data_IF_705566951519
#
_entry.id   IF_705566951519
#
_cell.length_a   1.000
_cell.length_b   1.000
_cell.length_c   1.000
_cell.angle_alpha   90.00
_cell.angle_beta   90.00
_cell.angle_gamma   90.00
#
_symmetry.space_group_name_H-M   'P 1'
#
loop_
_entity.id
_entity.type
_entity.pdbx_description
1 polymer ?
2 non-polymer ?
3 non-polymer ?
4 non-polymer ?
5 water ?
#
# COMPACT_ATOMS: atom_id res chain seq x y z
N UNK A 1 -23.91 -22.57 -5.74
CA UNK A 1 -23.77 -23.02 -4.31
C UNK A 1 -23.67 -21.84 -3.35
N UNK A 2 -23.85 -22.12 -2.05
CA UNK A 2 -23.70 -21.11 -1.00
C UNK A 2 -22.24 -20.71 -0.86
N UNK A 3 -22.00 -19.40 -0.74
CA UNK A 3 -20.70 -18.87 -0.38
C UNK A 3 -20.58 -18.91 1.13
N UNK A 4 -19.62 -19.68 1.63
CA UNK A 4 -19.47 -19.88 3.08
C UNK A 4 -18.00 -19.61 3.48
N UNK A 5 -17.83 -18.76 4.48
CA UNK A 5 -16.47 -18.42 4.90
C UNK A 5 -15.73 -19.66 5.36
N UNK A 6 -14.46 -19.77 4.97
CA UNK A 6 -13.64 -20.93 5.34
C UNK A 6 -13.59 -22.03 4.30
N UNK A 7 -14.49 -21.96 3.33
CA UNK A 7 -14.49 -22.92 2.24
C UNK A 7 -13.48 -22.52 1.16
N UNK A 8 -12.97 -23.51 0.41
CA UNK A 8 -11.97 -23.24 -0.60
C UNK A 8 -12.49 -22.54 -1.86
N UNK A 9 -11.58 -21.82 -2.51
CA UNK A 9 -11.75 -21.38 -3.89
C UNK A 9 -10.42 -21.52 -4.66
N UNK A 10 -10.50 -21.61 -5.98
CA UNK A 10 -9.34 -22.00 -6.79
C UNK A 10 -8.98 -21.04 -7.90
N UNK A 11 -7.70 -21.00 -8.23
CA UNK A 11 -7.21 -20.18 -9.33
C UNK A 11 -5.85 -20.72 -9.75
N UNK A 12 -5.76 -21.13 -11.01
CA UNK A 12 -4.55 -21.71 -11.51
C UNK A 12 -4.11 -22.86 -10.62
N UNK A 13 -2.89 -22.74 -10.13
CA UNK A 13 -2.23 -23.78 -9.38
C UNK A 13 -2.61 -23.74 -7.88
N UNK A 14 -3.49 -22.81 -7.51
CA UNK A 14 -3.66 -22.46 -6.09
C UNK A 14 -5.05 -22.62 -5.52
N UNK A 15 -5.04 -22.66 -4.18
CA UNK A 15 -6.23 -22.71 -3.35
C UNK A 15 -6.10 -21.63 -2.26
N UNK A 16 -7.14 -20.83 -2.07
CA UNK A 16 -7.29 -20.00 -0.86
C UNK A 16 -8.64 -20.28 -0.22
N UNK A 17 -8.93 -19.63 0.91
CA UNK A 17 -10.20 -19.83 1.60
C UNK A 17 -11.03 -18.56 1.52
N UNK A 18 -12.32 -18.72 1.22
CA UNK A 18 -13.26 -17.62 1.25
C UNK A 18 -13.23 -16.98 2.65
N UNK A 19 -13.16 -15.66 2.67
CA UNK A 19 -13.26 -14.91 3.91
C UNK A 19 -14.69 -14.73 4.39
N UNK A 20 -15.35 -13.66 3.92
CA UNK A 20 -16.73 -13.34 4.30
C UNK A 20 -17.50 -12.91 3.06
N UNK A 21 -18.72 -13.37 2.91
CA UNK A 21 -19.62 -12.82 1.88
C UNK A 21 -19.74 -11.30 2.05
N UNK A 22 -19.73 -10.59 0.93
CA UNK A 22 -19.92 -9.13 0.91
C UNK A 22 -20.85 -8.71 -0.23
N UNK A 23 -21.35 -7.48 -0.14
CA UNK A 23 -22.05 -6.83 -1.24
C UNK A 23 -21.37 -5.52 -1.58
N UNK A 24 -21.49 -5.11 -2.85
CA UNK A 24 -21.09 -3.78 -3.27
C UNK A 24 -22.22 -3.30 -4.16
N UNK A 25 -23.07 -2.45 -3.60
CA UNK A 25 -24.30 -2.07 -4.26
C UNK A 25 -25.10 -3.32 -4.61
N UNK A 26 -25.27 -3.56 -5.91
CA UNK A 26 -26.01 -4.71 -6.39
C UNK A 26 -25.13 -5.96 -6.61
N UNK A 27 -23.81 -5.76 -6.62
CA UNK A 27 -22.87 -6.86 -6.81
C UNK A 27 -22.66 -7.64 -5.52
N UNK A 28 -22.27 -8.89 -5.65
CA UNK A 28 -21.97 -9.74 -4.49
C UNK A 28 -20.60 -10.39 -4.66
N UNK A 29 -20.06 -10.87 -3.56
CA UNK A 29 -18.73 -11.47 -3.61
C UNK A 29 -18.27 -11.87 -2.25
N UNK A 30 -16.96 -11.99 -2.08
CA UNK A 30 -16.46 -12.30 -0.77
C UNK A 30 -15.12 -11.62 -0.55
N UNK A 31 -14.89 -11.18 0.68
CA UNK A 31 -13.59 -10.69 1.12
C UNK A 31 -12.60 -11.85 1.22
N UNK A 32 -11.33 -11.50 1.02
CA UNK A 32 -10.26 -12.46 1.03
C UNK A 32 -8.95 -11.72 1.26
N UNK A 33 -7.83 -12.45 1.22
CA UNK A 33 -6.50 -11.88 1.32
C UNK A 33 -6.09 -11.33 -0.06
N UNK A 34 -5.42 -10.18 -0.06
CA UNK A 34 -4.90 -9.57 -1.29
C UNK A 34 -3.92 -10.48 -2.01
N UNK A 35 -3.13 -11.24 -1.24
CA UNK A 35 -2.05 -12.03 -1.83
C UNK A 35 -2.56 -13.25 -2.61
N UNK A 36 -3.84 -13.59 -2.42
CA UNK A 36 -4.43 -14.71 -3.16
C UNK A 36 -4.53 -14.42 -4.67
N UNK A 37 -4.47 -13.15 -5.05
CA UNK A 37 -4.56 -12.83 -6.48
C UNK A 37 -4.76 -11.36 -6.67
N UNK A 38 -4.14 -10.83 -7.72
CA UNK A 38 -4.24 -9.41 -8.00
C UNK A 38 -5.53 -9.13 -8.78
N UNK A 39 -5.88 -7.85 -8.86
CA UNK A 39 -7.11 -7.41 -9.51
C UNK A 39 -7.21 -7.98 -10.93
N UNK A 40 -8.35 -8.59 -11.22
CA UNK A 40 -8.59 -9.16 -12.54
C UNK A 40 -8.35 -10.67 -12.62
N UNK A 41 -7.73 -11.24 -11.59
CA UNK A 41 -7.50 -12.69 -11.53
C UNK A 41 -8.83 -13.46 -11.60
N UNK A 42 -8.95 -14.40 -12.53
CA UNK A 42 -10.11 -15.28 -12.60
C UNK A 42 -10.01 -16.37 -11.52
N UNK A 43 -11.13 -16.65 -10.86
CA UNK A 43 -11.21 -17.72 -9.87
C UNK A 43 -12.32 -18.71 -10.23
N UNK A 44 -12.24 -19.92 -9.68
CA UNK A 44 -13.26 -20.93 -9.89
C UNK A 44 -13.67 -21.58 -8.58
N UNK A 45 -14.84 -22.22 -8.58
CA UNK A 45 -15.46 -22.82 -7.38
C UNK A 45 -15.37 -21.91 -6.16
N UNK A 46 -16.11 -20.78 -6.14
CA UNK A 46 -17.02 -20.27 -7.18
C UNK A 46 -16.37 -19.50 -8.34
N UNK A 47 -17.04 -19.49 -9.48
CA UNK A 47 -16.64 -18.64 -10.59
C UNK A 47 -16.68 -17.20 -10.13
N UNK A 48 -15.59 -16.48 -10.36
CA UNK A 48 -15.52 -15.08 -10.01
C UNK A 48 -14.29 -14.43 -10.57
N UNK A 49 -14.12 -13.16 -10.24
CA UNK A 49 -12.93 -12.42 -10.61
C UNK A 49 -12.52 -11.58 -9.43
N UNK A 50 -11.22 -11.46 -9.21
CA UNK A 50 -10.71 -10.60 -8.14
C UNK A 50 -11.04 -9.15 -8.53
N UNK A 51 -11.95 -8.56 -7.77
CA UNK A 51 -12.45 -7.22 -8.07
C UNK A 51 -11.56 -6.13 -7.46
N UNK A 52 -10.87 -6.47 -6.38
CA UNK A 52 -9.91 -5.56 -5.76
C UNK A 52 -8.90 -6.35 -4.98
N UNK A 53 -7.65 -5.87 -4.95
CA UNK A 53 -6.57 -6.48 -4.21
C UNK A 53 -5.47 -5.46 -3.94
N UNK A 54 -5.17 -5.27 -2.66
CA UNK A 54 -4.07 -4.47 -2.19
C UNK A 54 -3.10 -5.39 -1.44
N UNK A 55 -1.98 -5.69 -2.10
CA UNK A 55 -0.92 -6.54 -1.56
C UNK A 55 0.28 -6.37 -2.43
N UNK A 56 1.46 -6.15 -1.83
CA UNK A 56 1.78 -5.96 -0.39
C UNK A 56 1.37 -4.58 0.16
N UNK A 57 2.00 -4.15 1.25
CA UNK A 57 1.58 -2.93 1.94
C UNK A 57 0.43 -3.24 2.88
N UNK A 58 -0.70 -3.64 2.29
CA UNK A 58 -1.78 -4.27 3.04
C UNK A 58 -1.91 -5.72 2.55
N UNK A 59 -2.92 -6.44 3.02
CA UNK A 59 -3.17 -7.78 2.48
C UNK A 59 -4.67 -8.05 2.42
N UNK A 60 -5.32 -7.31 1.54
CA UNK A 60 -6.76 -7.24 1.49
C UNK A 60 -7.26 -7.31 0.04
N UNK A 61 -8.39 -7.99 -0.15
CA UNK A 61 -8.94 -8.19 -1.48
C UNK A 61 -10.38 -8.61 -1.41
N UNK A 62 -11.03 -8.60 -2.55
CA UNK A 62 -12.32 -9.23 -2.66
C UNK A 62 -12.55 -9.77 -4.06
N UNK A 63 -13.40 -10.80 -4.11
CA UNK A 63 -13.75 -11.50 -5.34
C UNK A 63 -15.22 -11.24 -5.65
N UNK A 64 -15.50 -10.76 -6.86
CA UNK A 64 -16.88 -10.65 -7.31
C UNK A 64 -17.30 -11.97 -7.93
N UNK A 65 -18.43 -12.47 -7.45
CA UNK A 65 -18.96 -13.75 -7.94
C UNK A 65 -20.04 -13.54 -9.02
N UNK A 66 -20.58 -14.65 -9.54
CA UNK A 66 -21.62 -14.61 -10.57
C UNK A 66 -22.94 -15.09 -9.99
N UNK A 67 -23.98 -15.09 -10.80
CA UNK A 67 -25.31 -15.55 -10.39
C UNK A 67 -25.34 -17.05 -10.02
N UNK A 68 -24.31 -17.79 -10.45
CA UNK A 68 -24.22 -19.22 -10.18
C UNK A 68 -23.97 -19.54 -8.71
N UNK A 69 -23.64 -18.52 -7.91
CA UNK A 69 -23.40 -18.72 -6.48
C UNK A 69 -24.10 -17.67 -5.61
N UNK A 70 -24.28 -17.97 -4.34
CA UNK A 70 -25.11 -17.14 -3.46
C UNK A 70 -24.40 -16.80 -2.15
N UNK A 71 -24.40 -15.51 -1.81
CA UNK A 71 -23.83 -15.05 -0.53
C UNK A 71 -24.67 -15.49 0.68
N UNK A 72 -23.96 -15.82 1.76
CA UNK A 72 -24.57 -16.17 3.04
C UNK A 72 -23.80 -15.44 4.16
N UNK A 73 -24.45 -15.23 5.31
CA UNK A 73 -23.70 -14.71 6.46
C UNK A 73 -23.01 -15.81 7.27
N UNK A 74 -22.57 -16.86 6.58
CA UNK A 74 -22.14 -18.07 7.28
C UNK A 74 -20.63 -18.28 7.20
N UNK A 75 -20.10 -18.90 8.26
CA UNK A 75 -18.72 -19.39 8.28
C UNK A 75 -18.74 -20.87 8.66
N UNK A 76 -17.90 -21.66 7.99
CA UNK A 76 -17.81 -23.10 8.26
C UNK A 76 -17.10 -23.35 9.59
N UNK A 77 -17.77 -24.09 10.46
CA UNK A 77 -17.27 -24.39 11.79
C UNK A 77 -16.42 -25.66 11.78
N UNK A 78 -16.51 -26.41 10.68
CA UNK A 78 -15.72 -27.62 10.44
C UNK A 78 -15.99 -28.77 11.39
N UNK A 79 -17.20 -28.76 11.95
CA UNK A 79 -17.71 -29.92 12.70
C UNK A 79 -19.05 -30.41 12.17
N UNK A 80 -19.35 -30.07 10.92
CA UNK A 80 -20.64 -30.44 10.31
C UNK A 80 -21.53 -29.22 10.15
N UNK A 81 -21.21 -28.14 10.87
CA UNK A 81 -22.08 -26.97 10.91
C UNK A 81 -21.41 -25.63 10.67
N UNK A 82 -22.12 -24.58 11.05
CA UNK A 82 -21.73 -23.20 10.74
C UNK A 82 -21.86 -22.23 11.93
N UNK A 83 -21.21 -21.07 11.78
CA UNK A 83 -21.39 -19.91 12.67
C UNK A 83 -21.97 -18.74 11.85
N UNK A 84 -22.95 -18.04 12.42
CA UNK A 84 -23.56 -16.89 11.74
C UNK A 84 -22.84 -15.60 12.13
N UNK A 85 -22.42 -14.86 11.11
CA UNK A 85 -21.76 -13.55 11.28
C UNK A 85 -22.85 -12.49 11.46
N UNK A 86 -22.80 -11.75 12.56
CA UNK A 86 -23.82 -10.72 12.83
C UNK A 86 -23.29 -9.28 12.73
N UNK A 87 -21.99 -9.12 12.56
CA UNK A 87 -21.38 -7.80 12.54
C UNK A 87 -19.86 -7.91 12.49
N UNK A 88 -19.18 -6.77 12.61
CA UNK A 88 -17.72 -6.74 12.60
C UNK A 88 -17.16 -5.84 13.71
N UNK A 89 -17.76 -5.96 14.89
CA UNK A 89 -17.27 -5.27 16.08
C UNK A 89 -15.90 -5.82 16.45
N UNK A 90 -14.90 -4.95 16.42
CA UNK A 90 -13.49 -5.31 16.64
C UNK A 90 -13.26 -5.79 18.07
N UNK A 91 -12.62 -6.94 18.19
CA UNK A 91 -12.26 -7.49 19.48
C UNK A 91 -11.00 -6.81 20.00
N UNK A 92 -10.86 -6.77 21.32
CA UNK A 92 -9.70 -6.20 21.98
C UNK A 92 -8.48 -7.11 21.93
N UNK A 93 -7.31 -6.48 22.04
CA UNK A 93 -6.09 -7.23 22.25
C UNK A 93 -6.27 -8.09 23.49
N UNK A 94 -5.86 -9.35 23.38
CA UNK A 94 -6.03 -10.32 24.45
C UNK A 94 -7.26 -11.20 24.29
N UNK A 95 -8.18 -10.83 23.39
CA UNK A 95 -9.41 -11.60 23.20
C UNK A 95 -9.13 -12.96 22.55
N UNK A 96 -9.98 -13.94 22.84
CA UNK A 96 -9.97 -15.17 22.05
C UNK A 96 -10.44 -14.84 20.64
N UNK A 97 -10.02 -15.68 19.69
CA UNK A 97 -10.43 -15.53 18.33
C UNK A 97 -10.27 -16.91 17.66
N UNK A 98 -11.08 -17.18 16.65
CA UNK A 98 -10.95 -18.41 15.88
C UNK A 98 -10.95 -18.09 14.41
N UNK A 99 -10.26 -18.92 13.62
CA UNK A 99 -10.24 -18.83 12.18
C UNK A 99 -10.73 -20.12 11.53
N UNK A 100 -11.25 -19.97 10.32
CA UNK A 100 -11.72 -21.08 9.51
C UNK A 100 -11.00 -21.09 8.18
N UNK A 101 -10.56 -22.27 7.74
CA UNK A 101 -9.91 -22.38 6.42
C UNK A 101 -9.94 -23.79 5.87
N UNK A 102 -9.71 -23.89 4.57
CA UNK A 102 -9.95 -25.14 3.83
C UNK A 102 -8.98 -26.25 4.17
N UNK A 103 -7.80 -25.88 4.66
CA UNK A 103 -6.77 -26.88 4.93
C UNK A 103 -6.82 -27.43 6.35
N UNK A 104 -6.96 -26.53 7.33
CA UNK A 104 -6.91 -26.96 8.73
C UNK A 104 -8.24 -26.86 9.49
N UNK A 105 -9.30 -26.45 8.82
CA UNK A 105 -10.60 -26.30 9.47
C UNK A 105 -10.67 -25.13 10.42
N UNK A 106 -11.19 -25.40 11.61
CA UNK A 106 -11.40 -24.40 12.67
C UNK A 106 -10.33 -24.48 13.72
N UNK A 107 -9.65 -23.35 13.90
CA UNK A 107 -8.53 -23.26 14.86
C UNK A 107 -8.62 -21.98 15.64
N UNK A 108 -8.32 -22.05 16.93
CA UNK A 108 -8.46 -20.88 17.79
C UNK A 108 -7.19 -20.47 18.52
N UNK A 109 -7.23 -19.26 19.02
CA UNK A 109 -6.10 -18.72 19.74
C UNK A 109 -6.48 -17.41 20.36
N UNK A 110 -5.47 -16.58 20.61
CA UNK A 110 -5.62 -15.30 21.30
C UNK A 110 -5.02 -14.20 20.42
N UNK A 111 -5.65 -13.02 20.41
CA UNK A 111 -5.13 -11.84 19.73
C UNK A 111 -4.01 -11.29 20.61
N UNK A 112 -2.80 -11.21 20.07
CA UNK A 112 -1.64 -10.80 20.87
C UNK A 112 -1.23 -9.36 20.69
N UNK A 113 -1.25 -8.90 19.44
CA UNK A 113 -0.74 -7.57 19.12
C UNK A 113 -1.27 -7.10 17.78
N UNK A 114 -1.67 -5.83 17.72
CA UNK A 114 -2.24 -5.25 16.52
C UNK A 114 -1.23 -4.35 15.82
N UNK A 115 -1.57 -3.98 14.60
CA UNK A 115 -0.76 -3.04 13.81
C UNK A 115 0.69 -3.51 13.64
N UNK A 116 0.85 -4.79 13.32
CA UNK A 116 2.16 -5.40 13.17
C UNK A 116 2.59 -5.43 11.72
N UNK A 117 3.90 -5.29 11.53
CA UNK A 117 4.52 -5.29 10.20
C UNK A 117 5.24 -6.60 9.98
N UNK A 118 4.97 -7.25 8.85
CA UNK A 118 5.66 -8.50 8.50
C UNK A 118 6.34 -8.34 7.14
N UNK A 119 7.62 -8.69 7.07
CA UNK A 119 8.40 -8.58 5.83
C UNK A 119 8.28 -9.88 5.03
N UNK A 120 7.12 -10.10 4.38
CA UNK A 120 6.92 -11.23 3.48
C UNK A 120 7.87 -11.17 2.26
N UNK A 121 8.15 -12.32 1.66
CA UNK A 121 9.00 -12.40 0.46
C UNK A 121 8.52 -11.52 -0.71
N UNK A 122 7.19 -11.32 -0.83
CA UNK A 122 6.61 -10.49 -1.91
C UNK A 122 6.63 -9.00 -1.58
N UNK A 123 6.92 -8.69 -0.32
CA UNK A 123 6.99 -7.33 0.13
C UNK A 123 6.39 -7.22 1.52
N UNK A 124 6.63 -6.07 2.12
CA UNK A 124 6.28 -5.79 3.49
C UNK A 124 4.77 -5.47 3.59
N UNK A 125 4.15 -6.03 4.61
CA UNK A 125 2.74 -5.76 4.89
C UNK A 125 2.63 -5.20 6.30
N UNK A 126 1.85 -4.12 6.44
CA UNK A 126 1.66 -3.45 7.73
C UNK A 126 0.22 -3.62 8.22
N UNK A 127 -0.05 -3.20 9.47
CA UNK A 127 -1.42 -3.19 9.98
C UNK A 127 -2.02 -4.53 10.37
N UNK A 128 -1.18 -5.57 10.48
CA UNK A 128 -1.68 -6.91 10.75
C UNK A 128 -1.85 -7.19 12.23
N UNK A 129 -2.76 -8.11 12.53
CA UNK A 129 -2.97 -8.55 13.90
C UNK A 129 -2.37 -9.93 14.09
N UNK A 130 -1.45 -10.05 15.04
CA UNK A 130 -0.77 -11.31 15.38
C UNK A 130 -1.63 -12.09 16.37
N UNK A 131 -1.78 -13.39 16.12
CA UNK A 131 -2.48 -14.28 17.05
C UNK A 131 -1.67 -15.56 17.29
N UNK A 132 -2.08 -16.29 18.32
CA UNK A 132 -1.49 -17.57 18.61
C UNK A 132 -2.14 -18.75 17.90
N UNK A 133 -3.16 -18.52 17.04
CA UNK A 133 -3.74 -19.61 16.27
C UNK A 133 -2.80 -20.08 15.17
N UNK A 134 -2.94 -21.35 14.78
CA UNK A 134 -2.11 -21.90 13.69
C UNK A 134 -2.86 -21.84 12.35
N UNK A 135 -2.11 -21.95 11.26
CA UNK A 135 -2.69 -22.02 9.92
C UNK A 135 -1.71 -22.72 9.01
N UNK A 136 -2.22 -23.15 7.85
CA UNK A 136 -1.37 -23.77 6.82
C UNK A 136 -1.79 -23.28 5.44
N UNK A 137 -0.96 -23.57 4.44
CA UNK A 137 -1.24 -23.11 3.09
C UNK A 137 -2.62 -23.63 2.69
N UNK A 138 -3.39 -22.77 2.01
CA UNK A 138 -4.77 -23.07 1.63
C UNK A 138 -5.75 -22.36 2.55
N UNK A 139 -5.30 -22.04 3.78
CA UNK A 139 -6.17 -21.37 4.75
C UNK A 139 -6.25 -19.86 4.49
N UNK A 140 -5.37 -19.34 3.64
CA UNK A 140 -5.24 -17.89 3.49
C UNK A 140 -6.53 -17.30 2.93
N UNK A 141 -6.90 -16.13 3.43
CA UNK A 141 -8.11 -15.47 3.04
C UNK A 141 -9.29 -15.76 3.96
N UNK A 142 -9.17 -16.83 4.75
CA UNK A 142 -10.28 -17.31 5.55
C UNK A 142 -10.63 -16.38 6.70
N UNK A 143 -11.84 -16.51 7.22
CA UNK A 143 -12.37 -15.57 8.21
C UNK A 143 -11.89 -15.82 9.63
N UNK A 144 -11.89 -14.74 10.41
CA UNK A 144 -11.61 -14.76 11.84
C UNK A 144 -12.83 -14.21 12.55
N UNK A 145 -13.24 -14.91 13.60
CA UNK A 145 -14.41 -14.55 14.40
C UNK A 145 -14.08 -14.52 15.87
N UNK A 146 -14.59 -13.50 16.55
CA UNK A 146 -14.69 -13.54 17.99
C UNK A 146 -16.18 -13.58 18.25
N UNK A 147 -16.66 -14.75 18.70
CA UNK A 147 -18.12 -14.99 18.77
C UNK A 147 -18.73 -14.86 17.39
N UNK A 148 -19.74 -14.00 17.25
CA UNK A 148 -20.37 -13.75 15.94
C UNK A 148 -19.83 -12.51 15.21
N UNK A 149 -18.73 -11.96 15.72
CA UNK A 149 -18.17 -10.72 15.16
C UNK A 149 -16.94 -10.97 14.28
N UNK A 150 -17.07 -10.59 13.01
CA UNK A 150 -15.98 -10.70 12.03
C UNK A 150 -14.79 -9.85 12.46
N UNK A 151 -13.60 -10.44 12.40
CA UNK A 151 -12.34 -9.78 12.79
C UNK A 151 -11.37 -9.49 11.66
N UNK A 152 -11.28 -10.41 10.69
CA UNK A 152 -10.23 -10.30 9.68
C UNK A 152 -10.20 -11.49 8.76
N UNK A 153 -9.23 -11.46 7.86
CA UNK A 153 -8.97 -12.55 6.95
C UNK A 153 -7.51 -12.99 7.08
N UNK A 154 -7.26 -14.28 6.91
CA UNK A 154 -5.92 -14.81 7.15
C UNK A 154 -4.91 -14.29 6.12
N UNK A 155 -3.83 -13.70 6.63
CA UNK A 155 -2.77 -13.14 5.78
C UNK A 155 -1.52 -14.00 5.69
N UNK A 156 -1.10 -14.60 6.80
CA UNK A 156 0.22 -15.24 6.81
C UNK A 156 0.57 -15.78 8.16
N UNK A 157 1.78 -16.31 8.28
CA UNK A 157 2.21 -16.75 9.59
C UNK A 157 3.32 -17.74 9.44
N UNK A 158 3.63 -18.45 10.52
CA UNK A 158 4.73 -19.42 10.48
C UNK A 158 4.30 -20.68 11.21
N UNK A 159 4.88 -21.81 10.84
CA UNK A 159 4.58 -23.07 11.50
C UNK A 159 3.44 -23.78 10.83
N UNK A 160 2.72 -24.59 11.59
CA UNK A 160 1.60 -25.36 11.03
C UNK A 160 0.68 -25.74 12.15
N UNK A 161 -0.37 -26.50 11.84
CA UNK A 161 -1.29 -26.94 12.87
C UNK A 161 -0.96 -28.27 13.54
N UNK A 162 0.08 -28.94 13.06
CA UNK A 162 0.50 -30.16 13.73
C UNK A 162 1.30 -29.81 14.98
N UNK A 163 2.27 -28.92 14.82
CA UNK A 163 3.17 -28.57 15.91
C UNK A 163 2.90 -27.16 16.45
N UNK A 164 2.09 -26.38 15.74
CA UNK A 164 1.79 -25.03 16.17
C UNK A 164 2.53 -23.95 15.41
N UNK A 165 2.12 -22.72 15.66
CA UNK A 165 2.72 -21.57 15.03
C UNK A 165 2.06 -20.29 15.47
N UNK A 166 2.26 -19.25 14.68
CA UNK A 166 1.56 -17.99 14.88
C UNK A 166 0.97 -17.60 13.55
N UNK A 167 -0.06 -16.76 13.59
CA UNK A 167 -0.76 -16.39 12.37
C UNK A 167 -1.17 -14.95 12.47
N UNK A 168 -1.08 -14.29 11.33
CA UNK A 168 -1.44 -12.88 11.18
C UNK A 168 -2.73 -12.77 10.37
N UNK A 169 -3.61 -11.86 10.79
CA UNK A 169 -4.77 -11.50 9.99
C UNK A 169 -4.81 -10.03 9.57
N UNK A 170 -5.39 -9.81 8.39
CA UNK A 170 -5.72 -8.48 7.90
C UNK A 170 -7.07 -8.14 8.50
N UNK A 171 -7.15 -7.11 9.36
CA UNK A 171 -8.44 -6.71 9.95
C UNK A 171 -9.50 -6.42 8.88
N UNK A 172 -10.74 -6.81 9.19
CA UNK A 172 -11.81 -6.77 8.20
C UNK A 172 -12.35 -5.39 7.92
N UNK A 173 -12.44 -4.55 8.95
CA UNK A 173 -13.03 -3.25 8.74
C UNK A 173 -12.27 -2.34 7.75
N UNK A 174 -10.92 -2.30 7.83
CA UNK A 174 -10.18 -1.57 6.79
C UNK A 174 -10.42 -2.11 5.37
N UNK A 175 -10.62 -3.42 5.25
CA UNK A 175 -10.86 -4.05 3.96
C UNK A 175 -12.22 -3.60 3.41
N UNK A 176 -13.24 -3.63 4.25
CA UNK A 176 -14.58 -3.25 3.82
C UNK A 176 -14.59 -1.77 3.42
N UNK A 177 -13.89 -0.96 4.22
CA UNK A 177 -13.81 0.47 3.95
C UNK A 177 -13.07 0.77 2.63
N UNK A 178 -11.91 0.17 2.44
CA UNK A 178 -11.09 0.49 1.26
C UNK A 178 -11.83 0.19 -0.02
N UNK A 179 -12.50 -0.96 -0.05
CA UNK A 179 -13.17 -1.42 -1.26
C UNK A 179 -14.65 -1.01 -1.36
N UNK A 180 -15.13 -0.27 -0.36
CA UNK A 180 -16.52 0.18 -0.32
C UNK A 180 -17.52 -0.98 -0.30
N UNK A 181 -17.29 -1.94 0.61
CA UNK A 181 -18.07 -3.19 0.72
C UNK A 181 -18.96 -3.21 1.97
N UNK A 182 -20.09 -3.90 1.87
CA UNK A 182 -20.96 -4.13 3.00
C UNK A 182 -20.88 -5.62 3.37
N UNK A 183 -20.64 -5.90 4.64
CA UNK A 183 -20.60 -7.27 5.15
C UNK A 183 -21.99 -7.90 5.14
N UNK A 184 -22.07 -9.14 4.66
CA UNK A 184 -23.33 -9.88 4.72
C UNK A 184 -23.49 -10.47 6.12
N UNK A 185 -24.56 -10.07 6.81
CA UNK A 185 -24.79 -10.46 8.20
C UNK A 185 -26.15 -11.15 8.39
N UNK A 186 -26.27 -11.89 9.48
CA UNK A 186 -27.50 -12.62 9.81
C UNK A 186 -27.88 -12.42 11.27
N UNK B 1 20.71 29.69 -0.54
CA UNK B 1 21.30 28.32 -0.36
C UNK B 1 21.15 27.46 -1.62
N UNK B 2 21.85 26.33 -1.64
CA UNK B 2 21.78 25.37 -2.74
C UNK B 2 20.49 24.57 -2.66
N UNK B 3 19.83 24.38 -3.80
CA UNK B 3 18.67 23.48 -3.89
C UNK B 3 19.20 22.08 -4.18
N UNK B 4 18.99 21.16 -3.24
CA UNK B 4 19.52 19.80 -3.35
C UNK B 4 18.38 18.84 -3.04
N UNK B 5 18.19 17.88 -3.93
CA UNK B 5 17.08 16.92 -3.74
C UNK B 5 17.22 16.18 -2.43
N UNK B 6 16.09 15.96 -1.75
CA UNK B 6 16.09 15.25 -0.49
C UNK B 6 16.18 16.13 0.74
N UNK B 7 16.54 17.39 0.55
CA UNK B 7 16.55 18.38 1.64
C UNK B 7 15.13 18.88 1.95
N UNK B 8 14.89 19.27 3.21
CA UNK B 8 13.57 19.76 3.58
C UNK B 8 13.20 21.12 3.01
N UNK B 9 11.90 21.30 2.84
CA UNK B 9 11.29 22.63 2.71
C UNK B 9 10.01 22.73 3.54
N UNK B 10 9.63 23.95 3.91
CA UNK B 10 8.60 24.15 4.92
C UNK B 10 7.50 25.08 4.46
N UNK B 11 6.30 24.80 4.94
CA UNK B 11 5.14 25.64 4.67
C UNK B 11 4.12 25.42 5.77
N UNK B 12 3.77 26.49 6.47
CA UNK B 12 2.77 26.40 7.50
C UNK B 12 3.10 25.32 8.50
N UNK B 13 2.18 24.35 8.64
CA UNK B 13 2.28 23.28 9.62
C UNK B 13 3.18 22.11 9.16
N UNK B 14 3.72 22.21 7.95
CA UNK B 14 4.26 21.03 7.27
C UNK B 14 5.71 21.10 6.81
N UNK B 15 6.26 19.92 6.59
CA UNK B 15 7.58 19.71 6.00
C UNK B 15 7.42 18.72 4.84
N UNK B 16 8.01 19.02 3.69
CA UNK B 16 8.21 18.04 2.63
C UNK B 16 9.67 18.07 2.21
N UNK B 17 10.03 17.17 1.30
CA UNK B 17 11.39 17.11 0.75
C UNK B 17 11.41 17.60 -0.67
N UNK B 18 12.42 18.41 -0.98
CA UNK B 18 12.69 18.84 -2.34
C UNK B 18 12.92 17.61 -3.22
N UNK B 19 12.26 17.57 -4.37
CA UNK B 19 12.50 16.52 -5.35
C UNK B 19 13.75 16.74 -6.19
N UNK B 20 13.60 17.51 -7.25
CA UNK B 20 14.70 17.77 -8.19
C UNK B 20 14.66 19.23 -8.62
N UNK B 21 15.82 19.87 -8.69
CA UNK B 21 15.94 21.21 -9.28
C UNK B 21 15.43 21.17 -10.72
N UNK B 22 14.64 22.18 -11.09
CA UNK B 22 14.11 22.33 -12.46
C UNK B 22 14.22 23.77 -12.93
N UNK B 23 14.08 23.95 -14.25
CA UNK B 23 13.90 25.28 -14.84
C UNK B 23 12.62 25.32 -15.67
N UNK B 24 12.06 26.52 -15.81
CA UNK B 24 11.01 26.79 -16.77
C UNK B 24 11.37 28.12 -17.40
N UNK B 25 11.89 28.09 -18.61
CA UNK B 25 12.38 29.30 -19.26
C UNK B 25 13.46 29.96 -18.42
N UNK B 26 13.16 31.15 -17.91
CA UNK B 26 14.10 31.89 -17.06
C UNK B 26 13.80 31.67 -15.58
N UNK B 27 12.72 30.95 -15.29
CA UNK B 27 12.34 30.63 -13.91
C UNK B 27 13.10 29.39 -13.41
N UNK B 28 13.31 29.34 -12.10
CA UNK B 28 13.93 28.17 -11.46
C UNK B 28 13.07 27.69 -10.31
N UNK B 29 13.18 26.41 -10.00
CA UNK B 29 12.36 25.85 -8.94
C UNK B 29 12.72 24.41 -8.67
N UNK B 30 11.79 23.68 -8.09
CA UNK B 30 12.03 22.26 -7.88
C UNK B 30 10.76 21.44 -8.02
N UNK B 31 10.92 20.23 -8.56
CA UNK B 31 9.83 19.26 -8.60
C UNK B 31 9.58 18.71 -7.21
N UNK B 32 8.33 18.38 -6.96
CA UNK B 32 7.88 17.83 -5.69
C UNK B 32 6.55 17.06 -5.87
N UNK B 33 6.00 16.57 -4.75
CA UNK B 33 4.69 15.93 -4.76
C UNK B 33 3.58 16.98 -4.79
N UNK B 34 2.53 16.71 -5.56
CA UNK B 34 1.38 17.61 -5.61
C UNK B 34 0.68 17.77 -4.28
N UNK B 35 0.68 16.71 -3.47
CA UNK B 35 -0.03 16.74 -2.18
C UNK B 35 0.65 17.62 -1.14
N UNK B 36 1.88 18.06 -1.42
CA UNK B 36 2.58 18.93 -0.47
C UNK B 36 2.01 20.36 -0.47
N UNK B 37 1.21 20.71 -1.45
CA UNK B 37 0.50 21.97 -1.42
C UNK B 37 -0.06 22.30 -2.78
N UNK B 38 -1.21 22.95 -2.79
CA UNK B 38 -1.88 23.30 -4.02
C UNK B 38 -1.29 24.59 -4.59
N UNK B 39 -1.52 24.83 -5.87
CA UNK B 39 -0.99 26.00 -6.57
C UNK B 39 -1.23 27.30 -5.78
N UNK B 40 -0.16 28.07 -5.60
CA UNK B 40 -0.25 29.34 -4.89
C UNK B 40 0.18 29.27 -3.43
N UNK B 41 0.43 28.07 -2.92
CA UNK B 41 0.92 27.91 -1.56
C UNK B 41 2.30 28.53 -1.42
N UNK B 42 2.48 29.36 -0.40
CA UNK B 42 3.78 29.94 -0.12
C UNK B 42 4.64 28.93 0.64
N UNK B 43 5.90 28.81 0.28
CA UNK B 43 6.84 27.98 1.03
C UNK B 43 8.06 28.76 1.52
N UNK B 44 8.66 28.26 2.60
CA UNK B 44 9.86 28.84 3.16
C UNK B 44 10.99 27.81 3.22
N UNK B 45 12.21 28.32 3.33
CA UNK B 45 13.43 27.50 3.34
C UNK B 45 13.39 26.35 2.33
N UNK B 46 13.50 26.65 1.02
CA UNK B 46 13.73 27.97 0.42
C UNK B 46 12.46 28.78 0.22
N UNK B 47 12.61 30.08 0.08
CA UNK B 47 11.48 30.95 -0.22
C UNK B 47 10.94 30.63 -1.60
N UNK B 48 9.64 30.44 -1.68
CA UNK B 48 9.00 30.09 -2.95
C UNK B 48 7.50 30.02 -2.90
N UNK B 49 6.90 29.70 -4.05
CA UNK B 49 5.47 29.49 -4.18
C UNK B 49 5.24 28.23 -5.00
N UNK B 50 4.19 27.48 -4.68
CA UNK B 50 3.86 26.31 -5.49
C UNK B 50 3.32 26.83 -6.83
N UNK B 51 4.08 26.58 -7.89
CA UNK B 51 3.72 27.08 -9.22
C UNK B 51 2.73 26.16 -9.94
N UNK B 52 2.73 24.88 -9.56
CA UNK B 52 1.78 23.94 -10.13
C UNK B 52 1.64 22.75 -9.21
N UNK B 53 0.44 22.17 -9.19
CA UNK B 53 0.16 21.02 -8.37
C UNK B 53 -1.08 20.33 -8.92
N UNK B 54 -0.94 19.04 -9.19
CA UNK B 54 -2.01 18.18 -9.61
C UNK B 54 -2.06 17.05 -8.59
N UNK B 55 -3.06 17.14 -7.71
CA UNK B 55 -3.32 16.14 -6.69
C UNK B 55 -4.73 16.39 -6.15
N UNK B 56 -5.53 15.33 -6.03
CA UNK B 56 -5.29 13.92 -6.38
C UNK B 56 -5.37 13.66 -7.90
N UNK B 57 -5.63 12.41 -8.26
CA UNK B 57 -5.64 12.00 -9.66
C UNK B 57 -4.22 11.63 -10.05
N UNK B 58 -3.37 12.65 -10.05
CA UNK B 58 -1.91 12.47 -10.08
C UNK B 58 -1.33 12.91 -8.73
N UNK B 59 0.00 12.93 -8.58
CA UNK B 59 0.60 13.50 -7.37
C UNK B 59 1.90 14.21 -7.74
N UNK B 60 1.73 15.34 -8.42
CA UNK B 60 2.85 16.03 -9.04
C UNK B 60 2.72 17.53 -8.84
N UNK B 61 3.86 18.20 -8.66
CA UNK B 61 3.85 19.64 -8.50
C UNK B 61 5.25 20.19 -8.66
N UNK B 62 5.35 21.52 -8.69
CA UNK B 62 6.67 22.15 -8.57
C UNK B 62 6.54 23.48 -7.86
N UNK B 63 7.65 23.89 -7.25
CA UNK B 63 7.73 25.12 -6.49
C UNK B 63 8.66 26.06 -7.24
N UNK B 64 8.21 27.30 -7.47
CA UNK B 64 9.04 28.32 -8.09
C UNK B 64 9.78 29.04 -6.98
N UNK B 65 11.10 29.14 -7.12
CA UNK B 65 11.93 29.81 -6.11
C UNK B 65 12.38 31.21 -6.55
N UNK B 66 13.18 31.86 -5.72
CA UNK B 66 13.70 33.20 -6.02
C UNK B 66 15.22 33.17 -6.25
N UNK B 67 15.78 34.31 -6.64
CA UNK B 67 17.23 34.44 -6.88
C UNK B 67 18.06 34.23 -5.60
N UNK B 68 17.42 34.28 -4.43
CA UNK B 68 18.10 34.00 -3.17
C UNK B 68 18.65 32.57 -3.07
N UNK B 69 18.17 31.66 -3.92
CA UNK B 69 18.57 30.25 -3.89
C UNK B 69 19.07 29.76 -5.25
N UNK B 70 19.86 28.69 -5.23
CA UNK B 70 20.64 28.24 -6.40
C UNK B 70 20.33 26.80 -6.80
N UNK B 71 19.83 26.59 -8.01
CA UNK B 71 19.55 25.23 -8.49
C UNK B 71 20.84 24.43 -8.72
N UNK B 72 20.83 23.17 -8.30
CA UNK B 72 21.94 22.24 -8.52
C UNK B 72 21.41 20.93 -9.11
N UNK B 73 22.27 20.19 -9.83
CA UNK B 73 21.90 18.85 -10.31
C UNK B 73 22.11 17.77 -9.25
N UNK B 74 21.94 18.12 -7.98
CA UNK B 74 22.33 17.21 -6.92
C UNK B 74 21.19 16.65 -6.08
N UNK B 75 21.43 15.47 -5.55
CA UNK B 75 20.55 14.82 -4.57
C UNK B 75 21.41 14.49 -3.36
N UNK B 76 20.90 14.78 -2.16
CA UNK B 76 21.59 14.49 -0.92
C UNK B 76 21.65 12.97 -0.67
N UNK B 77 22.86 12.45 -0.54
CA UNK B 77 23.09 11.03 -0.35
C UNK B 77 23.05 10.71 1.15
N UNK B 78 22.98 11.75 1.97
CA UNK B 78 22.85 11.62 3.43
C UNK B 78 24.00 10.88 4.13
N UNK B 79 25.16 10.85 3.48
CA UNK B 79 26.38 10.39 4.13
C UNK B 79 27.51 11.41 4.06
N UNK B 80 27.12 12.69 3.98
CA UNK B 80 28.08 13.81 3.92
C UNK B 80 28.27 14.32 2.49
N UNK B 81 27.72 13.59 1.53
CA UNK B 81 27.87 13.93 0.12
C UNK B 81 26.59 13.90 -0.68
N UNK B 82 26.77 13.87 -2.00
CA UNK B 82 25.68 13.97 -2.97
C UNK B 82 25.83 12.97 -4.12
N UNK B 83 24.76 12.84 -4.90
CA UNK B 83 24.76 12.12 -6.17
C UNK B 83 24.34 13.12 -7.25
N UNK B 84 24.99 13.05 -8.41
CA UNK B 84 24.68 13.94 -9.51
C UNK B 84 23.61 13.33 -10.42
N UNK B 85 22.56 14.10 -10.68
CA UNK B 85 21.50 13.72 -11.63
C UNK B 85 21.98 14.08 -13.05
N UNK B 86 22.02 13.09 -13.94
CA UNK B 86 22.49 13.32 -15.32
C UNK B 86 21.37 13.23 -16.36
N UNK B 87 20.20 12.76 -15.94
CA UNK B 87 19.09 12.59 -16.86
C UNK B 87 17.92 11.97 -16.16
N UNK B 88 16.90 11.58 -16.93
CA UNK B 88 15.71 10.94 -16.39
C UNK B 88 15.28 9.72 -17.21
N UNK B 89 16.27 8.93 -17.63
CA UNK B 89 15.99 7.64 -18.28
C UNK B 89 15.28 6.70 -17.30
N UNK B 90 14.06 6.30 -17.66
CA UNK B 90 13.20 5.47 -16.82
C UNK B 90 13.78 4.08 -16.62
N UNK B 91 13.82 3.67 -15.37
CA UNK B 91 14.31 2.35 -15.03
C UNK B 91 13.20 1.33 -15.27
N UNK B 92 13.60 0.09 -15.54
CA UNK B 92 12.67 -0.99 -15.79
C UNK B 92 12.08 -1.51 -14.48
N UNK B 93 10.87 -2.08 -14.57
CA UNK B 93 10.32 -2.86 -13.46
C UNK B 93 11.36 -3.91 -13.02
N UNK B 94 11.53 -4.03 -11.72
CA UNK B 94 12.50 -4.95 -11.16
C UNK B 94 13.85 -4.31 -10.83
N UNK B 95 14.07 -3.09 -11.32
CA UNK B 95 15.32 -2.38 -11.05
C UNK B 95 15.46 -1.95 -9.60
N UNK B 96 16.69 -1.90 -9.12
CA UNK B 96 16.96 -1.21 -7.86
C UNK B 96 16.68 0.29 -8.01
N UNK B 97 16.36 0.92 -6.90
CA UNK B 97 16.09 2.35 -6.86
C UNK B 97 16.31 2.83 -5.44
N UNK B 98 16.73 4.08 -5.31
CA UNK B 98 16.90 4.72 -3.98
C UNK B 98 16.15 6.05 -3.94
N UNK B 99 15.69 6.42 -2.75
CA UNK B 99 15.05 7.72 -2.52
C UNK B 99 15.80 8.48 -1.42
N UNK B 100 15.68 9.81 -1.49
CA UNK B 100 16.25 10.71 -0.50
C UNK B 100 15.15 11.58 0.11
N UNK B 101 15.19 11.76 1.42
CA UNK B 101 14.23 12.66 2.05
C UNK B 101 14.66 13.10 3.41
N UNK B 102 14.00 14.14 3.90
CA UNK B 102 14.50 14.86 5.06
C UNK B 102 14.33 14.11 6.37
N UNK B 103 13.42 13.14 6.42
CA UNK B 103 13.16 12.44 7.69
C UNK B 103 14.01 11.19 7.83
N UNK B 104 14.08 10.38 6.76
CA UNK B 104 14.77 9.09 6.84
C UNK B 104 16.08 9.00 6.03
N UNK B 105 16.46 10.08 5.34
CA UNK B 105 17.71 10.09 4.58
C UNK B 105 17.60 9.28 3.29
N UNK B 106 18.58 8.41 3.08
CA UNK B 106 18.73 7.64 1.84
C UNK B 106 18.30 6.22 2.07
N UNK B 107 17.29 5.77 1.32
CA UNK B 107 16.77 4.42 1.49
C UNK B 107 16.54 3.82 0.14
N UNK B 108 16.80 2.53 0.05
CA UNK B 108 16.72 1.83 -1.24
C UNK B 108 15.79 0.62 -1.24
N UNK B 109 15.44 0.21 -2.44
CA UNK B 109 14.54 -0.91 -2.64
C UNK B 109 14.52 -1.27 -4.10
N UNK B 110 13.43 -1.90 -4.48
CA UNK B 110 13.22 -2.46 -5.82
C UNK B 110 11.91 -1.91 -6.38
N UNK B 111 11.92 -1.56 -7.67
CA UNK B 111 10.70 -1.17 -8.38
C UNK B 111 9.90 -2.45 -8.62
N UNK B 112 8.69 -2.50 -8.08
CA UNK B 112 7.87 -3.70 -8.17
C UNK B 112 6.82 -3.69 -9.26
N UNK B 113 6.13 -2.56 -9.38
CA UNK B 113 5.00 -2.47 -10.29
C UNK B 113 4.69 -1.04 -10.62
N UNK B 114 4.40 -0.78 -11.89
CA UNK B 114 4.14 0.57 -12.38
C UNK B 114 2.66 0.75 -12.63
N UNK B 115 2.27 2.00 -12.82
CA UNK B 115 0.91 2.38 -13.16
C UNK B 115 -0.10 1.88 -12.12
N UNK B 116 0.24 2.06 -10.84
CA UNK B 116 -0.58 1.60 -9.72
C UNK B 116 -1.49 2.72 -9.21
N UNK B 117 -2.70 2.31 -8.80
CA UNK B 117 -3.71 3.20 -8.23
C UNK B 117 -3.76 3.04 -6.72
N UNK B 118 -3.73 4.16 -6.00
CA UNK B 118 -3.82 4.14 -4.53
C UNK B 118 -4.96 5.07 -4.08
N UNK B 119 -5.85 4.55 -3.25
CA UNK B 119 -6.98 5.34 -2.77
C UNK B 119 -6.58 6.10 -1.50
N UNK B 120 -5.83 7.18 -1.65
CA UNK B 120 -5.53 8.04 -0.51
C UNK B 120 -6.79 8.69 0.07
N UNK B 121 -6.71 9.14 1.31
CA UNK B 121 -7.86 9.76 2.01
C UNK B 121 -8.38 11.01 1.27
N UNK B 122 -7.47 11.73 0.61
CA UNK B 122 -7.82 12.96 -0.12
C UNK B 122 -8.37 12.68 -1.52
N UNK B 123 -8.23 11.43 -1.97
CA UNK B 123 -8.69 11.07 -3.28
C UNK B 123 -7.73 10.09 -3.91
N UNK B 124 -8.22 9.45 -4.95
CA UNK B 124 -7.50 8.40 -5.63
C UNK B 124 -6.41 8.99 -6.52
N UNK B 125 -5.26 8.34 -6.47
CA UNK B 125 -4.13 8.69 -7.33
C UNK B 125 -3.74 7.50 -8.20
N UNK B 126 -3.52 7.77 -9.49
CA UNK B 126 -3.20 6.72 -10.45
C UNK B 126 -1.78 6.94 -10.98
N UNK B 127 -1.28 5.96 -11.74
CA UNK B 127 0.02 6.07 -12.41
C UNK B 127 1.26 5.97 -11.54
N UNK B 128 1.12 5.49 -10.31
CA UNK B 128 2.22 5.43 -9.36
C UNK B 128 3.07 4.17 -9.52
N UNK B 129 4.33 4.31 -9.14
CA UNK B 129 5.23 3.17 -9.14
C UNK B 129 5.43 2.68 -7.72
N UNK B 130 5.13 1.41 -7.48
CA UNK B 130 5.32 0.81 -6.17
C UNK B 130 6.70 0.27 -6.02
N UNK B 131 7.30 0.52 -4.85
CA UNK B 131 8.62 -0.01 -4.53
C UNK B 131 8.67 -0.59 -3.13
N UNK B 132 9.73 -1.34 -2.87
CA UNK B 132 9.96 -1.91 -1.54
C UNK B 132 10.77 -1.00 -0.60
N UNK B 133 11.12 0.21 -1.03
CA UNK B 133 11.80 1.15 -0.13
C UNK B 133 10.84 1.68 0.92
N UNK B 134 11.37 2.04 2.07
CA UNK B 134 10.57 2.63 3.13
C UNK B 134 10.62 4.17 3.05
N UNK B 135 9.66 4.83 3.69
CA UNK B 135 9.66 6.29 3.82
C UNK B 135 8.78 6.63 5.03
N UNK B 136 8.91 7.86 5.50
CA UNK B 136 8.12 8.39 6.61
C UNK B 136 7.67 9.83 6.29
N UNK B 137 6.71 10.34 7.06
CA UNK B 137 6.25 11.71 6.88
C UNK B 137 7.42 12.66 6.88
N UNK B 138 7.38 13.67 6.00
CA UNK B 138 8.50 14.58 5.78
C UNK B 138 9.32 14.22 4.56
N UNK B 139 9.31 12.94 4.20
CA UNK B 139 10.04 12.46 3.01
C UNK B 139 9.30 12.74 1.70
N UNK B 140 8.04 13.14 1.79
CA UNK B 140 7.24 13.30 0.59
C UNK B 140 7.79 14.37 -0.34
N UNK B 141 7.78 14.10 -1.65
CA UNK B 141 8.29 15.04 -2.63
C UNK B 141 9.72 14.71 -3.01
N UNK B 142 10.40 13.94 -2.19
CA UNK B 142 11.82 13.70 -2.40
C UNK B 142 12.12 12.82 -3.61
N UNK B 143 13.35 12.89 -4.08
CA UNK B 143 13.75 12.26 -5.33
C UNK B 143 14.00 10.77 -5.24
N UNK B 144 13.78 10.12 -6.39
CA UNK B 144 14.11 8.72 -6.60
C UNK B 144 15.13 8.64 -7.72
N UNK B 145 16.18 7.85 -7.51
CA UNK B 145 17.26 7.64 -8.47
C UNK B 145 17.56 6.17 -8.69
N UNK B 146 17.76 5.81 -9.96
CA UNK B 146 18.43 4.57 -10.31
C UNK B 146 19.76 5.01 -10.94
N UNK B 147 20.86 4.83 -10.21
CA UNK B 147 22.15 5.41 -10.60
C UNK B 147 22.01 6.92 -10.65
N UNK B 148 22.41 7.52 -11.78
CA UNK B 148 22.31 8.96 -11.95
C UNK B 148 21.00 9.40 -12.64
N UNK B 149 20.05 8.48 -12.83
CA UNK B 149 18.84 8.78 -13.57
C UNK B 149 17.65 9.01 -12.66
N UNK B 150 17.10 10.22 -12.74
CA UNK B 150 15.88 10.60 -12.01
C UNK B 150 14.69 9.70 -12.38
N UNK B 151 13.96 9.26 -11.37
CA UNK B 151 12.83 8.34 -11.56
C UNK B 151 11.46 8.90 -11.17
N UNK B 152 11.41 9.69 -10.10
CA UNK B 152 10.14 10.17 -9.57
C UNK B 152 10.32 10.92 -8.27
N UNK B 153 9.17 11.29 -7.68
CA UNK B 153 9.16 11.96 -6.41
C UNK B 153 8.22 11.21 -5.47
N UNK B 154 8.53 11.19 -4.18
CA UNK B 154 7.78 10.36 -3.24
C UNK B 154 6.36 10.85 -3.10
N UNK B 155 5.42 9.92 -3.30
CA UNK B 155 3.99 10.20 -3.20
C UNK B 155 3.35 9.73 -1.91
N UNK B 156 3.68 8.51 -1.47
CA UNK B 156 2.97 7.95 -0.34
C UNK B 156 3.40 6.55 -0.05
N UNK B 157 2.73 5.89 0.89
CA UNK B 157 3.08 4.52 1.20
C UNK B 157 2.59 4.14 2.56
N UNK B 158 3.13 3.04 3.06
CA UNK B 158 2.70 2.55 4.37
C UNK B 158 3.88 2.01 5.13
N UNK B 159 3.82 2.08 6.46
CA UNK B 159 4.88 1.59 7.29
C UNK B 159 5.84 2.69 7.66
N UNK B 160 7.08 2.33 7.93
CA UNK B 160 8.09 3.31 8.26
C UNK B 160 9.44 2.68 8.00
N UNK B 161 10.50 3.39 8.34
CA UNK B 161 11.84 2.87 8.10
C UNK B 161 12.44 2.09 9.25
N UNK B 162 11.74 2.01 10.38
CA UNK B 162 12.24 1.19 11.46
C UNK B 162 11.92 -0.28 11.23
N UNK B 163 10.67 -0.53 10.81
CA UNK B 163 10.16 -1.88 10.63
C UNK B 163 9.94 -2.24 9.16
N UNK B 164 9.95 -1.23 8.30
CA UNK B 164 9.73 -1.46 6.88
C UNK B 164 8.35 -1.03 6.41
N UNK B 165 8.20 -1.04 5.11
CA UNK B 165 6.95 -0.68 4.49
C UNK B 165 7.10 -0.74 2.99
N UNK B 166 6.17 -0.10 2.30
CA UNK B 166 6.22 0.02 0.87
C UNK B 166 6.03 1.50 0.58
N UNK B 167 6.54 1.93 -0.56
CA UNK B 167 6.41 3.29 -1.02
C UNK B 167 5.91 3.34 -2.42
N UNK B 168 5.32 4.47 -2.75
CA UNK B 168 4.92 4.77 -4.12
C UNK B 168 5.57 6.08 -4.55
N UNK B 169 6.04 6.14 -5.79
CA UNK B 169 6.49 7.40 -6.35
C UNK B 169 5.68 7.83 -7.58
N UNK B 170 5.55 9.15 -7.74
CA UNK B 170 5.01 9.76 -8.95
C UNK B 170 6.18 9.82 -9.91
N UNK B 171 6.11 9.12 -11.07
CA UNK B 171 7.17 9.21 -12.07
C UNK B 171 7.50 10.64 -12.51
N UNK B 172 8.78 10.90 -12.73
CA UNK B 172 9.23 12.26 -12.97
C UNK B 172 8.92 12.78 -14.35
N UNK B 173 9.01 11.92 -15.37
CA UNK B 173 8.82 12.41 -16.72
C UNK B 173 7.43 13.00 -17.00
N UNK B 174 6.35 12.32 -16.54
CA UNK B 174 5.03 12.96 -16.62
C UNK B 174 4.91 14.33 -15.94
N UNK B 175 5.59 14.49 -14.81
CA UNK B 175 5.62 15.74 -14.05
C UNK B 175 6.23 16.85 -14.89
N UNK B 176 7.40 16.54 -15.43
CA UNK B 176 8.14 17.50 -16.24
C UNK B 176 7.33 17.86 -17.49
N UNK B 177 6.71 16.86 -18.10
CA UNK B 177 5.87 17.10 -19.29
C UNK B 177 4.65 17.97 -18.98
N UNK B 178 3.91 17.63 -17.94
CA UNK B 178 2.67 18.36 -17.60
C UNK B 178 2.92 19.84 -17.35
N UNK B 179 3.98 20.11 -16.59
CA UNK B 179 4.28 21.46 -16.15
C UNK B 179 5.27 22.22 -17.05
N UNK B 180 5.72 21.58 -18.12
CA UNK B 180 6.64 22.19 -19.09
C UNK B 180 7.98 22.56 -18.48
N UNK B 181 8.58 21.62 -17.76
CA UNK B 181 9.80 21.86 -16.98
C UNK B 181 11.01 21.15 -17.57
N UNK B 182 12.18 21.77 -17.38
CA UNK B 182 13.46 21.17 -17.76
C UNK B 182 14.18 20.72 -16.50
N UNK B 183 14.52 19.44 -16.40
CA UNK B 183 15.35 18.95 -15.30
C UNK B 183 16.75 19.56 -15.29
N UNK B 184 17.21 20.02 -14.13
CA UNK B 184 18.59 20.50 -13.98
C UNK B 184 19.54 19.30 -13.84
N UNK B 185 20.39 19.11 -14.85
CA UNK B 185 21.31 17.97 -14.90
C UNK B 185 22.76 18.41 -14.81
N UNK B 186 23.66 17.50 -14.46
CA UNK B 186 25.08 17.80 -14.29
C UNK B 186 25.93 16.72 -14.93
#
# INVERSE_FOLDING_TARGET
AAIIGGNPYYFGNYRCSIGFSVRQGSQTGFATAGHCGSTGTRVSSPSGTVAGSYFPGRDMGWVRITSADTVTPLVNRYNGGTVTVTGSQEAATGSSVCRSGATTGWRCGTIQSKNQTVRYAEGTVTGLTRTTACAEGGDSGGPWLTGSQAQGVTSGGTGDCRSGGITFFQPINPLLSYFGLQLVTG
AAIIGGNPYYFGNYRCSIGFSVRQGSQTGFATAGHCGSTGTRVSSPSGTVAGSYFPGRDMGWVRITSADTVTPLVNRYNGGTVTVTGSQEAATGSSVCRSGATTGWRCGTIQSKNQTVRYAEGTVTGLTRTTACAEGGDSGGPWLTGSQAQGVTSGGTGDCRSGGITFFQPINPLLSYFGLQLVTG
#
